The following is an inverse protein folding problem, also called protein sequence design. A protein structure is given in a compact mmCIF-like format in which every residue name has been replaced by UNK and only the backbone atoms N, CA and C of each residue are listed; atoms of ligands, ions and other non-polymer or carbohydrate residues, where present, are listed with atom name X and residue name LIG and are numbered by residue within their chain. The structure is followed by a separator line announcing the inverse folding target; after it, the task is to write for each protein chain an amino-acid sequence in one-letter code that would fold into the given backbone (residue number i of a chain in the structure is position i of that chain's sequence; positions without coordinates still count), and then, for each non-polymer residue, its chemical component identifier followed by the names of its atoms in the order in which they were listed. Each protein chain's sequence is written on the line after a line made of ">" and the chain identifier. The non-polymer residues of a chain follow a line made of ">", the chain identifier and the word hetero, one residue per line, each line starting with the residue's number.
data_IF_954406322048
#
_entry.id   IF_954406322048
#
_cell.length_a   1.000
_cell.length_b   1.000
_cell.length_c   1.000
_cell.angle_alpha   90.00
_cell.angle_beta   90.00
_cell.angle_gamma   90.00
#
_symmetry.space_group_name_H-M   'P 1'
#
loop_
_entity.id
_entity.type
_entity.pdbx_description
1 polymer ?
#
# COMPACT_ATOMS: atom_id res chain seq x y z
N UNK A 1 -1.59 7.62 33.14
CA UNK A 1 -1.75 6.10 32.64
C UNK A 1 -1.69 5.95 31.53
N UNK A 2 -1.20 4.65 31.09
CA UNK A 2 -0.69 4.38 29.34
C UNK A 2 -2.12 3.39 29.42
N UNK A 3 -2.13 3.66 27.89
CA UNK A 3 -2.62 2.49 27.05
C UNK A 3 -2.33 2.36 25.76
N UNK A 4 -2.79 0.72 25.30
CA UNK A 4 -2.53 0.76 24.44
C UNK A 4 -3.28 0.91 23.24
N UNK A 5 -2.83 1.64 22.12
CA UNK A 5 -4.28 1.98 20.90
C UNK A 5 -3.78 1.23 19.88
N UNK A 6 -4.57 0.07 19.32
CA UNK A 6 -3.87 -0.37 18.31
C UNK A 6 -4.77 0.43 16.88
N UNK A 7 -3.44 0.24 15.75
CA UNK A 7 -3.88 1.58 14.82
C UNK A 7 -3.51 0.95 13.67
N UNK A 8 -4.39 1.38 12.28
CA UNK A 8 -4.04 1.12 11.46
C UNK A 8 -4.18 2.61 10.44
N UNK A 9 -3.20 2.06 9.37
CA UNK A 9 -2.84 3.01 8.25
C UNK A 9 -3.20 2.19 7.17
N UNK A 10 -4.54 3.01 6.66
CA UNK A 10 -4.84 2.58 5.20
C UNK A 10 -4.41 3.77 3.89
N UNK A 11 -3.28 2.94 3.18
CA UNK A 11 -3.31 3.79 1.82
C UNK A 11 -3.75 3.75 0.83
N UNK A 12 -4.65 4.12 0.28
CA UNK A 12 -5.33 4.09 -1.04
C UNK A 12 -4.71 5.24 -2.28
N UNK A 13 -4.71 4.35 -3.11
CA UNK A 13 -4.04 4.67 -4.99
C UNK A 13 -3.97 3.89 -5.94
N UNK A 14 -3.92 3.76 -6.75
CA UNK A 14 -3.76 3.25 -8.44
C UNK A 14 -2.74 2.81 -9.03
N UNK A 15 -2.31 1.69 -9.12
CA UNK A 15 -1.16 1.21 -9.84
C UNK A 15 -1.56 0.87 -11.05
N UNK A 16 -1.14 1.68 -12.63
CA UNK A 16 -1.48 1.71 -13.90
C UNK A 16 -0.03 0.33 -14.43
N UNK A 17 -0.38 -0.48 -14.92
CA UNK A 17 0.78 -1.55 -15.23
C UNK A 17 0.26 -2.14 -16.49
N UNK A 18 1.38 -2.30 -17.56
CA UNK A 18 0.87 -2.71 -19.37
C UNK A 18 0.90 -4.71 -18.56
N UNK A 19 0.10 -4.98 -19.04
CA UNK A 19 -0.05 -6.53 -19.06
C UNK A 19 -1.20 -7.19 -20.43
N UNK A 20 -1.58 -8.34 -20.22
CA UNK A 20 -1.97 -8.72 -21.20
C UNK A 20 -3.41 -8.60 -21.16
N UNK A 21 -3.37 -9.04 -19.64
CA UNK A 21 -4.92 -9.08 -19.40
C UNK A 21 -5.37 -8.64 -17.72
N UNK A 22 -6.59 -8.62 -17.41
CA UNK A 22 -6.71 -8.22 -16.11
C UNK A 22 -5.86 -8.80 -14.79
N UNK A 23 -6.02 -10.44 -15.11
CA UNK A 23 -5.03 -10.79 -13.83
C UNK A 23 -3.82 -11.49 -14.24
N UNK A 24 -3.16 -10.95 -15.35
CA UNK A 24 -1.77 -10.46 -15.11
C UNK A 24 -1.75 -9.01 -14.43
N UNK A 25 -2.10 -8.44 -15.05
CA UNK A 25 -2.08 -7.16 -13.92
C UNK A 25 -2.01 -6.93 -12.54
N UNK A 26 -2.89 -7.88 -11.84
CA UNK A 26 -2.91 -8.23 -10.67
C UNK A 26 -2.06 -8.77 -10.16
N UNK A 27 -1.53 -9.76 -10.52
CA UNK A 27 -0.61 -11.01 -10.57
C UNK A 27 0.93 -10.20 -10.02
N UNK A 28 1.34 -9.01 -11.23
CA UNK A 28 2.40 -7.95 -11.42
C UNK A 28 2.65 -7.38 -10.01
N UNK A 29 1.46 -6.35 -9.81
CA UNK A 29 1.08 -5.44 -9.06
C UNK A 29 1.43 -6.81 -7.44
N UNK A 30 0.70 -7.85 -7.10
CA UNK A 30 1.14 -8.34 -5.79
C UNK A 30 2.32 -9.05 -6.13
N UNK A 31 2.83 -9.62 -6.84
CA UNK A 31 4.43 -10.13 -7.06
C UNK A 31 5.59 -8.67 -6.82
N UNK A 32 5.18 -7.83 -7.53
CA UNK A 32 6.01 -7.18 -8.04
C UNK A 32 6.27 -5.48 -7.61
N UNK A 33 4.80 -5.20 -6.53
CA UNK A 33 5.05 -3.75 -6.10
C UNK A 33 4.53 -4.10 -4.29
N UNK A 34 4.93 -2.95 -3.32
CA UNK A 34 4.67 -3.08 -2.75
C UNK A 34 4.55 -1.30 -1.46
N UNK A 35 4.30 -1.36 -0.59
CA UNK A 35 4.11 -0.19 0.45
C UNK A 35 5.56 -0.85 1.47
N UNK A 36 6.74 0.58 2.12
CA UNK A 36 6.97 0.19 3.36
C UNK A 36 7.24 1.34 3.98
N UNK A 37 7.14 0.69 5.53
CA UNK A 37 6.71 2.52 6.14
C UNK A 37 8.31 2.88 6.63
N UNK A 38 7.91 4.52 6.13
CA UNK A 38 9.29 5.15 5.86
C UNK A 38 9.67 5.25 4.70
N UNK A 39 9.19 4.19 3.44
CA UNK A 39 9.94 4.15 2.37
C UNK A 39 9.35 4.62 0.69
N UNK A 40 7.61 4.58 1.14
CA UNK A 40 6.92 5.15 0.44
C UNK A 40 6.73 3.44 -0.71
N UNK A 41 6.64 4.01 -1.72
CA UNK A 41 5.67 2.58 -2.98
C UNK A 41 7.23 2.17 -3.87
N UNK A 42 7.33 1.17 -3.59
CA UNK A 42 8.84 0.21 -4.45
C UNK A 42 8.21 -0.95 -5.16
N UNK A 43 8.66 -0.69 -6.60
CA UNK A 43 9.00 -1.89 -7.33
C UNK A 43 9.43 -2.55 -8.17
N UNK A 44 9.68 -3.83 -8.42
CA UNK A 44 10.93 -4.20 -9.61
C UNK A 44 10.42 -4.09 -11.15
N UNK A 45 9.52 -4.04 -11.01
CA UNK A 45 8.88 -4.03 -12.57
C UNK A 45 9.70 -2.34 -12.80
N UNK A 46 10.12 -2.38 -14.55
CA UNK A 46 10.60 -1.21 -15.60
C UNK A 46 9.66 -0.18 -15.27
N UNK A 47 9.92 1.03 -15.61
CA UNK A 47 9.72 2.20 -14.77
C UNK A 47 8.54 2.70 -16.45
N UNK A 48 8.77 2.09 -17.38
CA UNK A 48 7.79 1.95 -18.67
C UNK A 48 6.95 1.26 -18.30
N UNK A 49 6.84 -0.05 -17.73
CA UNK A 49 5.57 -1.03 -17.34
C UNK A 49 4.54 -0.29 -16.54
N UNK A 50 5.10 0.33 -15.21
CA UNK A 50 4.23 1.21 -14.23
C UNK A 50 4.30 2.08 -13.44
N UNK A 51 3.00 2.59 -13.26
CA UNK A 51 2.95 3.98 -12.81
C UNK A 51 2.60 4.05 -11.49
N UNK A 52 1.73 4.37 -10.52
CA UNK A 52 1.42 4.66 -9.39
C UNK A 52 0.57 6.23 -9.13
N UNK A 53 -0.22 6.52 -8.16
CA UNK A 53 -0.66 7.87 -8.16
C UNK A 53 -1.12 6.97 -6.54
N UNK A 54 -0.56 7.17 -5.67
CA UNK A 54 -1.61 7.22 -4.26
C UNK A 54 -1.63 8.33 -3.10
N UNK A 55 -2.27 8.29 -2.79
CA UNK A 55 -2.96 9.55 -1.35
C UNK A 55 -1.58 9.66 -0.37
N UNK A 56 -1.51 10.71 -0.51
CA UNK A 56 -0.25 11.15 0.84
C UNK A 56 -0.83 10.92 2.45
N UNK A 57 -1.63 11.15 2.32
CA UNK A 57 -2.44 11.21 3.50
C UNK A 57 -3.18 9.78 3.49
N UNK A 58 -3.15 8.76 4.79
CA UNK A 58 -3.45 7.89 4.67
C UNK A 58 -5.03 7.76 5.81
N UNK A 59 -5.67 6.84 5.33
CA UNK A 59 -6.78 6.97 6.62
C UNK A 59 -6.45 6.01 7.75
N UNK A 60 -6.94 6.80 8.71
CA UNK A 60 -6.22 6.44 10.38
C UNK A 60 -7.52 5.89 10.67
N UNK A 61 -7.60 4.10 11.59
CA UNK A 61 -8.06 3.62 12.12
C UNK A 61 -7.24 3.29 13.45
N UNK A 62 -8.48 3.28 14.68
CA UNK A 62 -7.88 3.16 16.35
C UNK A 62 -8.68 2.07 16.25
N UNK A 63 -8.55 0.30 16.88
CA UNK A 63 -8.69 -0.61 17.34
C UNK A 63 -9.76 -0.32 18.77
N UNK A 64 -9.23 -1.40 19.58
CA UNK A 64 -10.19 -1.62 21.05
C UNK A 64 -8.97 -1.32 21.74
N UNK A 65 -9.12 -0.17 22.59
CA UNK A 65 -8.30 0.06 23.60
C UNK A 65 -8.19 -0.56 25.02
N UNK A 66 -6.69 -0.86 25.33
CA UNK A 66 -6.68 -1.70 26.27
C UNK A 66 -5.32 -0.75 27.44
N UNK A 67 -5.80 -0.97 28.72
CA UNK A 67 -4.77 -0.41 29.58
C UNK A 67 -2.95 -1.21 29.33
N UNK A 68 -2.40 -0.32 29.16
CA UNK A 68 -0.73 -1.25 29.21
C UNK A 68 -0.16 -1.33 30.35
#
# INVERSE_FOLDING_TARGET
>A
MKYQVPTRFLFTGVFTVEAENREEARQKIMDSCGLVMGGGIHTDLDDDEVDWDFDTHPYKETGRITKA
#
